data_IF_337593468196
#
_entry.id   IF_337593468196
#
_cell.length_a   1.000
_cell.length_b   1.000
_cell.length_c   1.000
_cell.angle_alpha   90.00
_cell.angle_beta   90.00
_cell.angle_gamma   90.00
#
_symmetry.space_group_name_H-M   'P 1'
#
loop_
_entity.id
_entity.type
_entity.pdbx_description
1 polymer ?
#
# COMPACT_ATOMS: atom_id res chain seq x y z
N UNK A 1 -12.22 -17.62 -10.44
CA UNK A 1 -11.19 -16.83 -10.25
C UNK A 1 -10.87 -15.89 -9.64
N UNK A 2 -9.69 -15.78 -8.50
CA UNK A 2 -9.18 -14.90 -7.67
C UNK A 2 -9.20 -13.40 -8.06
N UNK A 3 -9.91 -12.67 -7.10
CA UNK A 3 -9.29 -11.05 -7.45
C UNK A 3 -8.22 -11.22 -6.29
N UNK A 4 -6.84 -10.43 -6.39
CA UNK A 4 -6.19 -10.05 -6.05
C UNK A 4 -5.94 -8.79 -6.11
N UNK A 5 -6.69 -7.62 -5.28
CA UNK A 5 -7.04 -6.47 -5.01
C UNK A 5 -5.89 -5.95 -4.14
N UNK A 6 -5.00 -4.80 -4.71
CA UNK A 6 -3.87 -4.14 -4.06
C UNK A 6 -3.65 -3.13 -3.77
N UNK A 7 -3.06 -2.30 -2.87
CA UNK A 7 -2.30 -0.56 -2.70
C UNK A 7 -1.46 -1.01 -2.95
N UNK A 8 -0.51 0.01 -3.54
CA UNK A 8 1.13 0.28 -3.47
C UNK A 8 1.32 1.25 -4.01
N UNK A 9 2.19 2.16 -3.05
CA UNK A 9 2.71 3.70 -3.96
C UNK A 9 4.42 3.55 -4.38
N UNK A 10 5.24 2.37 -3.91
CA UNK A 10 6.44 1.98 -4.11
C UNK A 10 6.84 0.29 -4.63
N UNK A 11 5.53 -0.15 -4.74
CA UNK A 11 5.72 -1.34 -5.45
C UNK A 11 5.61 -2.27 -4.89
N UNK A 12 6.03 -2.50 -3.39
CA UNK A 12 5.88 -3.60 -2.34
C UNK A 12 4.85 -4.32 -2.32
N UNK A 13 3.68 -4.01 -2.33
CA UNK A 13 2.09 -4.73 -2.14
C UNK A 13 1.86 -5.45 -3.84
N UNK A 14 2.68 -4.92 -5.13
CA UNK A 14 2.12 -4.59 -6.35
C UNK A 14 3.20 -6.18 -6.56
N UNK A 15 4.54 -6.26 -5.97
CA UNK A 15 5.67 -6.99 -6.15
C UNK A 15 4.81 -8.72 -5.50
N UNK A 16 4.59 -8.54 -4.08
CA UNK A 16 3.64 -9.77 -3.55
C UNK A 16 2.26 -9.64 -4.31
N UNK A 17 1.49 -9.21 -5.05
CA UNK A 17 0.32 -9.62 -5.66
C UNK A 17 1.32 -10.31 -7.05
N UNK A 18 2.34 -9.71 -7.73
CA UNK A 18 2.71 -10.26 -9.15
C UNK A 18 3.10 -11.85 -8.19
N UNK A 19 3.64 -12.08 -7.18
CA UNK A 19 4.07 -13.65 -6.93
C UNK A 19 2.64 -14.19 -7.07
N UNK A 20 1.90 -13.96 -6.21
CA UNK A 20 0.37 -14.25 -5.83
C UNK A 20 0.05 -15.04 -7.15
N UNK A 21 -0.35 -13.99 -8.06
CA UNK A 21 -0.81 -14.31 -9.71
C UNK A 21 0.28 -15.52 -10.62
N UNK A 22 1.44 -15.67 -9.98
CA UNK A 22 2.84 -16.27 -10.50
C UNK A 22 1.83 -17.86 -10.24
N UNK A 23 1.49 -17.74 -9.15
CA UNK A 23 1.53 -19.37 -8.63
C UNK A 23 -0.20 -20.11 -8.66
N UNK A 24 -0.89 -18.96 -7.95
CA UNK A 24 -2.39 -18.95 -8.22
C UNK A 24 -3.13 -18.64 -9.49
N UNK A 25 -2.79 -18.31 -10.00
CA UNK A 25 -3.83 -17.22 -11.28
C UNK A 25 -4.55 -16.18 -10.46
N UNK A 26 -5.11 -15.50 -11.24
CA UNK A 26 -6.38 -14.65 -10.84
C UNK A 26 -6.10 -13.09 -11.32
N UNK A 27 -6.96 -12.06 -11.28
CA UNK A 27 -6.72 -11.15 -12.06
C UNK A 27 -6.19 -9.79 -10.51
N UNK A 28 -5.32 -9.15 -11.00
CA UNK A 28 -4.38 -7.69 -9.97
C UNK A 28 -5.43 -6.65 -10.31
N UNK A 29 -6.03 -6.50 -9.47
CA UNK A 29 -6.86 -5.37 -9.27
C UNK A 29 -6.29 -3.82 -8.24
N UNK A 30 -6.07 -2.54 -8.88
CA UNK A 30 -5.80 -1.60 -7.88
C UNK A 30 -6.97 -0.76 -7.18
N UNK A 31 -6.72 -0.78 -6.20
CA UNK A 31 -8.05 -1.26 -5.25
C UNK A 31 -8.25 0.85 -5.55
N UNK A 32 -7.27 1.84 -5.62
CA UNK A 32 -7.95 2.98 -5.95
C UNK A 32 -8.98 3.20 -7.06
N UNK A 33 -9.05 2.16 -8.17
CA UNK A 33 -9.19 2.34 -9.15
C UNK A 33 -10.94 1.29 -9.69
N UNK A 34 -10.90 0.58 -8.36
CA UNK A 34 -11.57 -0.39 -8.18
C UNK A 34 -13.58 0.03 -7.47
N UNK A 35 -14.28 -0.11 -8.75
CA UNK A 35 -15.71 0.54 -7.91
C UNK A 35 -16.73 -0.88 -7.68
N UNK A 36 -16.17 -1.94 -7.93
CA UNK A 36 -17.21 -3.10 -7.46
C UNK A 36 -16.90 -3.45 -6.22
N UNK A 37 -17.90 -4.89 -5.91
CA UNK A 37 -18.18 -5.21 -4.65
C UNK A 37 -17.12 -6.31 -4.68
N UNK A 38 -16.66 -7.08 -5.43
CA UNK A 38 -15.88 -8.47 -5.58
C UNK A 38 -16.86 -9.23 -6.03
N UNK A 39 -18.35 -9.45 -5.93
CA UNK A 39 -18.78 -10.42 -6.16
C UNK A 39 -18.51 -11.08 -7.85
N UNK A 40 -17.98 -10.48 -8.82
CA UNK A 40 -17.44 -11.31 -9.61
C UNK A 40 -16.07 -11.96 -9.66
N UNK A 41 -15.29 -11.97 -8.12
CA UNK A 41 -14.58 -13.36 -8.16
C UNK A 41 -15.05 -14.03 -7.01
N UNK A 42 -14.16 -15.23 -7.04
CA UNK A 42 -14.76 -16.67 -6.22
C UNK A 42 -14.27 -16.46 -4.63
N UNK A 43 -13.05 -15.95 -4.57
CA UNK A 43 -12.46 -15.45 -3.52
C UNK A 43 -11.21 -14.25 -3.50
N UNK A 44 -11.17 -13.60 -2.83
CA UNK A 44 -10.54 -12.12 -2.79
C UNK A 44 -9.36 -12.08 -1.60
N UNK A 45 -7.71 -12.24 -2.49
CA UNK A 45 -6.74 -11.38 -1.74
C UNK A 45 -6.54 -9.91 -1.94
N UNK A 46 -6.63 -9.66 -0.21
CA UNK A 46 -5.80 -7.99 -0.39
C UNK A 46 -4.58 -7.88 0.07
N UNK A 47 -3.96 -6.90 -0.96
CA UNK A 47 -2.56 -6.95 -0.74
C UNK A 47 -2.52 -5.58 0.08
N UNK A 48 -1.96 -5.29 0.78
CA UNK A 48 -1.93 -3.68 1.70
C UNK A 48 -0.19 -3.66 2.01
N UNK A 49 -0.12 -2.40 2.42
CA UNK A 49 1.01 -1.73 3.21
C UNK A 49 0.42 -1.50 4.72
N UNK A 50 0.85 -1.56 5.86
CA UNK A 50 0.45 -1.05 7.17
C UNK A 50 1.03 0.29 7.13
N UNK A 51 -0.03 1.32 7.59
CA UNK A 51 0.35 3.31 7.24
C UNK A 51 0.08 3.52 8.89
N UNK A 52 0.89 4.14 9.58
CA UNK A 52 0.55 4.48 10.69
C UNK A 52 -0.14 3.24 11.77
N UNK A 53 0.22 2.39 11.88
CA UNK A 53 -0.34 1.02 12.82
C UNK A 53 -2.01 0.35 12.53
N UNK A 54 -2.39 0.97 10.66
CA UNK A 54 -3.54 0.33 10.45
C UNK A 54 -3.41 0.21 8.80
N UNK A 55 -4.36 0.71 8.02
CA UNK A 55 -4.54 0.08 6.78
C UNK A 55 -4.42 1.87 5.77
N UNK A 56 -3.79 1.56 4.49
CA UNK A 56 -4.35 3.06 3.58
C UNK A 56 -5.58 3.02 3.31
N UNK A 57 -6.15 4.63 3.46
CA UNK A 57 -7.40 5.20 2.97
C UNK A 57 -8.29 4.33 2.38
N UNK A 58 -8.19 4.52 0.90
CA UNK A 58 -8.36 3.40 0.34
C UNK A 58 -8.88 2.03 0.38
N UNK A 59 -8.03 1.07 1.24
CA UNK A 59 -8.29 -0.24 2.14
C UNK A 59 -9.65 -0.08 3.26
N UNK A 60 -9.63 0.95 4.09
CA UNK A 60 -10.64 1.23 4.81
C UNK A 60 -11.59 1.53 4.06
N UNK A 61 -11.75 2.38 2.98
CA UNK A 61 -13.03 2.80 2.38
C UNK A 61 -13.30 1.36 1.83
N UNK A 62 -12.74 0.52 1.25
CA UNK A 62 -12.93 -0.49 0.30
C UNK A 62 -13.67 -1.38 1.42
N UNK A 63 -13.56 -1.95 2.19
CA UNK A 63 -13.78 -2.93 3.22
C UNK A 63 -15.69 -3.21 3.35
N UNK A 64 -15.96 -2.15 3.38
CA UNK A 64 -17.49 -1.91 3.67
C UNK A 64 -18.36 -2.57 2.65
N UNK A 65 -18.00 -2.19 1.34
CA UNK A 65 -18.15 -2.04 0.29
C UNK A 65 -18.09 -3.70 -0.30
N UNK A 66 -17.43 -4.31 0.30
CA UNK A 66 -17.30 -5.88 -0.69
C UNK A 66 -18.17 -7.35 0.26
N UNK A 67 -18.46 -7.57 -1.14
CA UNK A 67 -19.32 -8.93 -0.79
C UNK A 67 -19.18 -9.82 0.47
N UNK A 68 -20.11 -9.52 1.73
CA UNK A 68 -19.60 -10.47 2.63
C UNK A 68 -19.75 -12.33 2.63
N UNK A 69 -20.45 -12.35 1.36
CA UNK A 69 -20.15 -14.23 1.27
C UNK A 69 -18.74 -14.66 0.85
N UNK A 70 -18.01 -13.33 0.25
CA UNK A 70 -16.74 -14.05 -0.28
C UNK A 70 -15.58 -14.01 0.87
N UNK A 71 -15.14 -14.96 0.97
CA UNK A 71 -13.95 -15.27 1.41
C UNK A 71 -12.21 -14.78 1.02
N UNK A 72 -12.37 -13.88 2.27
CA UNK A 72 -10.91 -12.92 2.04
C UNK A 72 -9.87 -13.46 2.93
N UNK A 73 -8.20 -13.35 2.01
CA UNK A 73 -7.58 -13.50 2.53
C UNK A 73 -6.33 -12.11 2.50
N UNK A 74 -5.72 -11.45 3.70
CA UNK A 74 -5.00 -10.43 4.08
C UNK A 74 -3.93 -10.56 3.53
N UNK A 75 -3.23 -9.87 3.01
CA UNK A 75 -1.47 -10.17 2.59
C UNK A 75 -1.46 -8.52 3.14
N UNK A 76 -0.82 -8.41 4.31
CA UNK A 76 -0.60 -7.23 4.63
C UNK A 76 0.97 -7.19 4.85
N UNK A 77 1.72 -5.91 4.23
CA UNK A 77 3.33 -5.76 4.67
C UNK A 77 3.59 -4.26 5.21
N UNK A 78 4.70 -4.85 5.77
CA UNK A 78 5.25 -3.56 6.79
C UNK A 78 6.83 -3.03 6.80
N UNK A 79 7.21 -2.11 7.08
CA UNK A 79 8.71 -2.15 7.42
C UNK A 79 9.33 -1.68 8.29
N UNK A 80 8.50 -0.88 9.22
CA UNK A 80 9.15 -0.89 10.70
C UNK A 80 8.03 -2.04 11.46
N UNK A 81 7.30 -1.13 12.29
CA UNK A 81 6.72 -1.97 13.46
C UNK A 81 5.00 -2.55 12.81
N UNK A 82 4.41 -3.17 13.09
CA UNK A 82 3.55 -4.13 12.83
C UNK A 82 2.01 -2.84 13.65
N UNK A 83 2.54 -2.52 15.07
CA UNK A 83 1.07 -2.34 16.43
C UNK A 83 0.03 -2.80 16.36
N UNK A 84 0.39 -4.03 16.05
CA UNK A 84 -0.95 -4.45 16.55
C UNK A 84 -2.20 -4.39 15.05
N UNK A 85 -1.69 -3.91 13.47
CA UNK A 85 -2.27 -3.10 12.78
C UNK A 85 -2.58 -4.87 12.09
N UNK A 86 -2.15 -5.82 12.24
CA UNK A 86 -2.96 -7.20 11.73
C UNK A 86 -4.35 -7.53 12.71
N UNK A 87 -4.40 -7.22 13.35
CA UNK A 87 -5.25 -7.27 14.83
C UNK A 87 -6.90 -6.54 14.60
N UNK A 88 -6.11 -4.99 13.68
CA UNK A 88 -6.96 -3.78 14.12
C UNK A 88 -8.19 -4.71 12.99
N UNK A 89 -7.15 -4.83 11.80
CA UNK A 89 -7.71 -4.76 10.72
C UNK A 89 -8.64 -6.40 10.53
N UNK A 90 -8.19 -7.36 10.92
CA UNK A 90 -9.19 -8.36 11.46
C UNK A 90 -10.85 -7.63 12.48
N UNK A 91 -10.72 -7.11 13.03
CA UNK A 91 -11.54 -6.81 14.11
C UNK A 91 -12.62 -5.85 13.14
N UNK A 92 -11.73 -4.70 12.41
CA UNK A 92 -12.42 -3.86 11.48
C UNK A 92 -13.32 -4.26 10.79
N UNK A 93 -12.67 -5.72 9.79
CA UNK A 93 -13.35 -6.64 9.16
C UNK A 93 -14.59 -7.43 9.45
N UNK A 94 -14.39 -8.15 10.70
CA UNK A 94 -15.42 -8.37 11.00
C UNK A 94 -16.65 -7.84 11.69
N UNK A 95 -16.43 -6.42 12.05
CA UNK A 95 -17.41 -5.42 12.14
C UNK A 95 -17.86 -5.01 11.56
N UNK A 96 -17.60 -4.81 9.76
CA UNK A 96 -18.20 -4.72 8.68
C UNK A 96 -18.79 -6.12 8.38
N UNK A 97 -18.92 -7.38 8.71
CA UNK A 97 -19.51 -8.60 8.48
C UNK A 97 -18.77 -9.33 7.23
N UNK A 98 -17.84 -9.17 7.28
CA UNK A 98 -16.79 -9.29 6.26
C UNK A 98 -16.01 -11.24 6.24
N UNK A 99 -16.50 -12.03 5.77
CA UNK A 99 -15.92 -13.54 5.87
C UNK A 99 -14.10 -13.55 5.71
N UNK A 100 -13.26 -13.13 6.28
CA UNK A 100 -11.97 -13.34 6.87
C UNK A 100 -11.44 -14.78 6.92
N UNK A 101 -10.80 -15.48 5.82
CA UNK A 101 -10.34 -17.01 6.14
C UNK A 101 -9.01 -16.93 6.74
N UNK A 102 -8.11 -15.92 5.83
CA UNK A 102 -6.43 -15.88 6.61
C UNK A 102 -6.10 -14.06 6.50
N UNK A 103 -5.30 -13.53 7.32
CA UNK A 103 -4.28 -12.99 6.93
C UNK A 103 -2.91 -13.20 7.53
N UNK A 104 -2.06 -13.03 6.79
CA UNK A 104 0.20 -12.82 6.81
C UNK A 104 0.30 -11.33 6.68
N UNK A 105 0.90 -11.53 7.36
CA UNK A 105 1.93 -9.78 7.46
C UNK A 105 3.76 -10.37 7.16
N UNK A 106 3.76 -9.50 6.36
CA UNK A 106 5.86 -9.64 5.96
C UNK A 106 6.07 -8.35 5.86
N UNK A 107 7.60 -8.80 6.53
CA UNK A 107 8.25 -7.27 6.44
C UNK A 107 8.79 -7.01 5.26
N UNK A 108 8.69 -5.58 4.31
CA UNK A 108 9.16 -5.30 3.35
C UNK A 108 10.32 -4.09 3.58
N UNK A 109 10.89 -3.66 2.78
CA UNK A 109 11.43 -2.39 2.71
C UNK A 109 10.99 -1.08 3.13
N UNK A 110 11.00 -0.68 3.53
CA UNK A 110 10.50 0.61 4.70
C UNK A 110 10.18 1.43 3.54
N UNK A 111 9.80 2.35 3.13
CA UNK A 111 9.13 3.72 2.41
C UNK A 111 8.94 4.78 2.99
N UNK A 112 8.83 5.53 4.39
CA UNK A 112 8.59 5.95 4.56
C UNK A 112 9.91 6.62 5.00
N UNK A 113 10.55 7.23 4.04
CA UNK A 113 12.13 8.16 4.15
C UNK A 113 12.14 9.73 4.08
N UNK A 114 10.88 10.15 4.75
CA UNK A 114 11.16 11.70 4.73
C UNK A 114 11.64 11.97 6.17
N UNK A 115 11.39 11.34 6.96
CA UNK A 115 12.26 12.00 8.52
C UNK A 115 13.98 11.24 8.42
N UNK A 116 14.36 9.80 8.19
CA UNK A 116 15.30 9.16 8.08
C UNK A 116 15.89 8.32 7.16
N UNK A 117 17.18 7.63 6.86
CA UNK A 117 17.61 7.34 5.68
C UNK A 117 17.45 5.68 6.10
N UNK A 118 17.06 4.61 5.15
CA UNK A 118 17.15 3.41 5.19
C UNK A 118 18.47 3.06 4.50
N UNK A 119 19.47 2.16 5.31
CA UNK A 119 21.04 1.84 4.01
C UNK A 119 20.93 0.59 3.31
N UNK A 120 21.18 1.02 2.11
CA UNK A 120 20.58 -0.08 1.04
C UNK A 120 21.27 -1.57 1.09
N UNK A 121 21.98 -1.71 1.99
CA UNK A 121 22.17 -3.21 2.00
C UNK A 121 21.21 -3.83 3.12
N UNK A 122 20.56 -2.85 3.66
CA UNK A 122 19.83 -3.62 4.93
C UNK A 122 18.62 -4.04 4.15
N UNK A 123 17.86 -3.16 3.12
CA UNK A 123 16.82 -3.04 2.05
C UNK A 123 17.12 -4.29 1.28
N UNK A 124 18.28 -4.49 0.74
CA UNK A 124 18.68 -5.95 0.25
C UNK A 124 18.64 -7.15 0.89
N UNK A 125 19.44 -7.18 1.93
CA UNK A 125 18.32 -8.08 3.14
C UNK A 125 17.17 -8.19 3.43
N UNK A 126 16.61 -7.05 3.27
CA UNK A 126 15.36 -7.52 3.25
C UNK A 126 14.28 -8.09 2.52
N UNK A 127 14.31 -7.95 1.24
CA UNK A 127 14.28 -8.05 0.07
C UNK A 127 14.55 -9.69 -0.02
N UNK A 128 15.39 -9.90 0.31
CA UNK A 128 16.02 -11.37 -0.04
C UNK A 128 15.33 -12.26 1.30
N UNK A 129 14.77 -12.29 2.01
CA UNK A 129 14.13 -12.44 3.37
C UNK A 129 12.56 -12.57 2.90
N UNK A 130 12.21 -11.69 2.20
CA UNK A 130 10.74 -11.28 1.84
C UNK A 130 10.31 -12.42 1.11
N UNK A 131 11.04 -12.57 -0.16
CA UNK A 131 11.05 -13.75 -1.30
C UNK A 131 11.06 -15.03 -0.67
N UNK A 132 12.05 -15.62 0.23
CA UNK A 132 11.55 -16.96 0.99
C UNK A 132 10.05 -16.95 1.43
N UNK A 133 9.39 -15.85 2.43
CA UNK A 133 8.36 -15.88 3.04
C UNK A 133 7.21 -15.57 1.81
N UNK A 134 7.13 -15.06 1.25
CA UNK A 134 6.42 -14.64 0.06
C UNK A 134 5.66 -16.27 -0.27
N UNK A 135 6.64 -17.13 -0.94
CA UNK A 135 6.65 -18.33 -1.38
C UNK A 135 5.49 -19.14 -0.37
N UNK A 136 6.76 -19.39 1.21
CA UNK A 136 5.73 -19.79 2.17
C UNK A 136 4.26 -19.62 2.09
N UNK A 137 4.23 -18.47 2.26
CA UNK A 137 2.42 -18.07 2.55
C UNK A 137 1.51 -18.50 1.59
N UNK A 138 2.25 -18.08 -0.02
CA UNK A 138 1.39 -18.70 -1.16
C UNK A 138 1.12 -19.83 -0.90
N UNK A 139 1.74 -20.90 -0.83
CA UNK A 139 1.62 -22.00 -0.76
C UNK A 139 0.80 -22.53 0.56
N UNK A 140 0.46 -21.83 1.56
CA UNK A 140 0.08 -21.77 3.19
C UNK A 140 -1.84 -21.22 2.10
N UNK A 141 -1.88 -20.10 1.21
CA UNK A 141 -2.96 -19.48 0.88
C UNK A 141 -3.35 -20.58 -0.26
N UNK A 142 -2.67 -21.34 -1.00
CA UNK A 142 -3.44 -22.58 -1.46
C UNK A 142 -3.75 -23.68 -1.36
N UNK A 143 -3.32 -24.02 -0.04
CA UNK A 143 -3.58 -24.85 0.82
C UNK A 143 -4.81 -24.80 1.59
N UNK A 144 -5.49 -23.59 1.18
CA UNK A 144 -6.71 -23.17 2.62
C UNK A 144 -6.69 -23.11 3.58
N UNK A 145 -5.20 -22.88 4.26
CA UNK A 145 -4.62 -22.84 5.61
C UNK A 145 -5.12 -21.94 6.06
N UNK A 146 -6.43 -22.05 7.48
CA UNK A 146 -6.11 -20.78 8.29
C UNK A 146 -5.68 -19.93 9.11
N UNK A 147 -5.39 -19.20 9.02
CA UNK A 147 -4.20 -18.55 9.66
C UNK A 147 -4.75 -17.25 10.19
N UNK A 148 -5.37 -16.47 11.69
CA UNK A 148 -5.86 -15.69 11.86
C UNK A 148 -4.88 -14.84 13.17
N UNK A 149 -5.04 -13.72 13.26
CA UNK A 149 -4.27 -12.96 14.49
C UNK A 149 -4.80 -13.02 15.72
N UNK A 150 -3.77 -13.02 16.59
CA UNK A 150 -4.40 -13.26 17.89
C UNK A 150 -4.13 -12.27 18.55
N UNK A 151 -6.00 -12.19 19.20
CA UNK A 151 -5.89 -10.92 20.26
C UNK A 151 -4.90 -10.17 20.65
N UNK A 152 -4.41 -8.55 20.32
CA UNK A 152 -3.67 -7.98 21.17
C UNK A 152 -3.77 -6.95 20.94
N UNK A 153 -3.03 -6.01 21.95
CA UNK A 153 -3.22 -4.43 22.06
C UNK A 153 -2.85 -3.60 20.36
N UNK A 154 -4.00 -3.12 20.02
CA UNK A 154 -3.63 -2.48 18.77
C UNK A 154 -3.41 -0.77 19.42
N UNK A 155 -2.81 -0.23 17.93
CA UNK A 155 -2.40 1.39 17.99
C UNK A 155 -3.81 2.27 17.34
N UNK A 156 -4.79 1.45 17.20
CA UNK A 156 -6.04 2.38 16.78
C UNK A 156 -6.05 3.53 16.86
N UNK A 157 -5.86 4.13 18.32
CA UNK A 157 -6.15 5.44 18.14
C UNK A 157 -5.24 6.45 17.67
N UNK A 158 -4.25 5.81 17.57
CA UNK A 158 -3.02 6.43 17.07
C UNK A 158 -2.95 6.33 15.61
N UNK A 159 -4.01 5.26 14.87
CA UNK A 159 -3.87 5.32 13.81
C UNK A 159 -4.90 6.31 12.97
N UNK A 160 -6.34 6.45 13.81
CA UNK A 160 -7.39 7.34 13.54
C UNK A 160 -6.90 8.77 13.05
N UNK A 161 -6.00 9.18 14.09
CA UNK A 161 -5.54 10.47 14.68
C UNK A 161 -4.64 10.65 13.76
N UNK A 162 -3.47 10.00 13.11
CA UNK A 162 -2.63 10.07 11.99
C UNK A 162 -3.40 10.20 10.64
N UNK A 163 -4.46 9.06 10.56
CA UNK A 163 -5.35 9.12 9.06
C UNK A 163 -5.91 10.63 9.34
N UNK A 164 -6.52 10.65 9.91
CA UNK A 164 -7.42 12.38 10.36
C UNK A 164 -6.61 13.34 9.55
N UNK A 165 -4.96 13.54 10.07
CA UNK A 165 -4.38 14.42 9.62
C UNK A 165 -3.11 13.84 8.54
N UNK A 166 -3.36 12.93 7.93
CA UNK A 166 -2.34 12.63 6.39
C UNK A 166 -2.61 13.97 5.42
N UNK A 167 -3.68 15.08 5.46
CA UNK A 167 -3.65 15.82 4.93
C UNK A 167 -2.39 17.25 4.80
N UNK A 168 -1.98 17.04 6.18
CA UNK A 168 -1.03 17.78 6.64
C UNK A 168 0.54 17.56 6.25
N UNK A 169 1.14 15.71 5.56
CA UNK A 169 1.77 15.69 5.28
C UNK A 169 2.04 16.22 4.01
N UNK A 170 0.40 16.43 3.20
CA UNK A 170 0.49 16.70 1.60
C UNK A 170 0.87 18.72 1.59
N UNK A 171 0.64 18.72 2.72
CA UNK A 171 1.05 20.55 2.76
C UNK A 171 2.72 20.97 2.96
N UNK A 172 3.41 20.06 3.78
CA UNK A 172 4.49 19.76 4.10
C UNK A 172 5.43 19.77 2.57
N UNK A 173 4.93 19.24 1.36
CA UNK A 173 5.42 19.28 0.38
C UNK A 173 5.50 19.99 -0.54
N UNK A 174 6.79 20.57 -1.23
CA UNK A 174 6.84 21.71 -1.99
C UNK A 174 8.05 20.94 -3.36
N UNK A 175 7.53 21.71 -4.37
CA UNK A 175 8.25 21.43 -6.01
C UNK A 175 9.50 22.94 -5.83
N UNK A 176 10.88 21.82 -6.48
CA UNK A 176 11.73 22.60 -6.63
C UNK A 176 11.99 23.13 -8.16
N UNK A 177 12.45 24.31 -8.41
CA UNK A 177 13.21 24.78 -9.37
C UNK A 177 13.64 23.20 -10.85
N UNK A 178 13.83 22.17 -10.26
CA UNK A 178 14.36 21.02 -10.95
C UNK A 178 12.86 20.20 -11.91
N UNK A 179 11.94 20.55 -11.53
CA UNK A 179 10.88 20.02 -11.68
C UNK A 179 10.17 20.59 -13.65
N UNK A 180 10.56 19.35 -14.34
CA UNK A 180 10.16 19.33 -15.50
C UNK A 180 8.96 19.33 -15.92
N UNK A 181 7.91 19.68 -14.92
CA UNK A 181 6.35 19.48 -14.97
C UNK A 181 6.02 18.37 -16.10
N UNK A 182 6.24 17.14 -15.69
CA UNK A 182 5.93 15.99 -16.63
C UNK A 182 4.31 15.65 -16.26
N UNK A 183 3.90 15.99 -15.31
CA UNK A 183 2.55 15.52 -14.58
C UNK A 183 2.99 14.14 -13.91
N UNK A 184 3.54 13.76 -14.09
CA UNK A 184 3.65 12.20 -13.65
C UNK A 184 3.28 11.94 -12.06
N UNK A 185 3.61 13.12 -11.14
CA UNK A 185 3.18 13.20 -9.55
C UNK A 185 1.30 13.15 -9.50
N UNK A 186 0.65 14.23 -10.87
CA UNK A 186 -0.63 14.34 -10.98
C UNK A 186 -1.46 12.49 -11.04
N UNK A 187 -0.39 12.10 -12.35
CA UNK A 187 -1.27 10.82 -12.70
C UNK A 187 -1.28 9.46 -11.84
N UNK A 188 -0.32 9.80 -11.09
CA UNK A 188 0.33 8.46 -10.10
C UNK A 188 -0.74 8.98 -8.45
N UNK A 189 -1.47 10.13 -8.35
CA UNK A 189 -2.23 10.32 -7.05
C UNK A 189 -3.14 9.78 -6.56
N UNK A 190 -3.13 8.66 -6.07
CA UNK A 190 -4.00 7.71 -5.54
C UNK A 190 -5.76 8.61 -4.98
N UNK A 191 -5.01 9.78 -4.93
CA UNK A 191 -6.32 10.63 -4.00
C UNK A 191 -6.52 11.78 -4.30
N UNK A 192 -5.97 11.60 -5.85
CA UNK A 192 -6.21 13.03 -7.00
C UNK A 192 -5.85 14.15 -6.17
N UNK A 193 -4.67 14.62 -5.15
CA UNK A 193 -4.24 15.45 -4.70
C UNK A 193 -3.50 16.46 -5.57
N UNK A 194 -3.06 16.32 -6.78
CA UNK A 194 -1.95 17.24 -6.91
C UNK A 194 -2.75 17.42 -8.75
N UNK A 195 -2.25 18.77 -8.55
CA UNK A 195 -2.67 19.33 -10.20
C UNK A 195 -1.69 20.44 -10.91
N UNK A 196 -1.65 21.21 -11.84
CA UNK A 196 -1.19 22.20 -12.35
C UNK A 196 -2.31 23.26 -11.33
N UNK A 197 -1.24 24.55 -11.32
CA UNK A 197 -2.63 25.73 -11.18
C UNK A 197 -1.51 26.77 -12.14
N UNK A 198 -1.47 27.55 -12.67
CA UNK A 198 -0.54 28.95 -13.17
C UNK A 198 0.71 27.84 -13.82
N UNK A 199 0.75 26.92 -14.37
CA UNK A 199 1.99 26.56 -14.46
C UNK A 199 3.03 25.47 -13.46
N UNK A 200 2.39 25.66 -12.56
CA UNK A 200 3.02 25.00 -11.12
C UNK A 200 2.51 23.60 -10.64
N UNK A 201 2.82 22.95 -10.17
CA UNK A 201 2.24 21.91 -9.50
C UNK A 201 2.08 22.22 -7.91
N UNK A 202 0.86 21.83 -7.94
CA UNK A 202 0.20 22.44 -6.16
C UNK A 202 -0.53 21.14 -5.69
N UNK A 203 -0.70 21.04 -4.46
CA UNK A 203 -0.90 19.89 -3.08
C UNK A 203 -1.93 20.24 -2.59
N UNK A 204 -3.65 19.99 -2.85
CA UNK A 204 -4.35 20.42 -1.98
C UNK A 204 -4.75 19.45 -1.13
N UNK A 205 -5.45 19.20 -0.06
CA UNK A 205 -5.75 18.75 1.68
C UNK A 205 -6.44 17.06 1.30
N UNK A 206 -6.14 16.95 0.02
CA UNK A 206 -7.14 15.30 0.03
C UNK A 206 -5.79 14.67 0.22
N UNK A 207 -4.10 14.55 0.92
CA UNK A 207 -3.42 13.94 0.83
C UNK A 207 -3.79 12.54 1.74
N UNK A 208 -3.25 11.10 1.71
CA UNK A 208 -3.02 9.76 2.23
C UNK A 208 -1.78 9.33 2.70
N UNK A 209 -0.83 10.25 2.69
CA UNK A 209 0.49 10.28 3.13
C UNK A 209 1.01 8.80 2.11
N UNK A 210 0.56 8.67 1.20
CA UNK A 210 1.59 7.46 0.31
C UNK A 210 2.43 7.46 0.17
N UNK A 211 3.06 8.49 -0.38
CA UNK A 211 4.47 9.11 -0.66
C UNK A 211 5.08 8.96 -2.14
N UNK A 212 3.72 8.42 -2.73
CA UNK A 212 4.18 7.94 -4.21
C UNK A 212 4.75 9.05 -5.39
N UNK A 213 3.86 10.07 -5.08
CA UNK A 213 4.86 11.22 -5.69
C UNK A 213 6.28 11.60 -5.60
N UNK A 214 6.55 11.49 -4.34
CA UNK A 214 7.66 12.30 -3.77
C UNK A 214 8.85 10.82 -4.37
N UNK A 215 8.13 9.71 -3.96
CA UNK A 215 9.30 8.13 -4.37
C UNK A 215 9.75 8.48 -6.09
N UNK A 216 8.53 8.60 -6.84
CA UNK A 216 8.67 8.31 -8.67
C UNK A 216 8.83 9.83 -9.00
N UNK A 217 9.06 11.10 -8.67
CA UNK A 217 9.42 11.85 -8.81
C UNK A 217 10.55 11.72 -10.04
N UNK A 218 10.74 11.93 -11.39
CA UNK A 218 12.31 11.37 -12.03
C UNK A 218 13.54 12.74 -11.68
N UNK A 219 13.05 13.34 -11.24
CA UNK A 219 13.76 14.39 -11.26
C UNK A 219 13.78 15.04 -9.62
N UNK A 220 13.38 14.30 -8.80
CA UNK A 220 13.25 14.12 -7.64
C UNK A 220 12.82 15.84 -7.15
N UNK A 221 12.14 16.12 -7.74
CA UNK A 221 11.61 17.69 -7.53
C UNK A 221 11.04 18.06 -6.51
N UNK A 222 9.99 16.97 -5.85
CA UNK A 222 9.22 17.04 -4.83
C UNK A 222 9.92 16.92 -3.33
N UNK A 223 10.00 17.68 -2.70
CA UNK A 223 10.79 17.95 -1.17
C UNK A 223 9.70 17.77 -0.15
N UNK A 224 10.22 17.80 1.09
CA UNK A 224 9.12 17.67 2.57
C UNK A 224 10.12 18.46 2.99
N UNK A 225 9.39 20.00 3.80
CA UNK A 225 9.95 20.62 4.39
C UNK A 225 10.77 20.89 4.17
N UNK A 226 10.70 21.58 3.08
CA UNK A 226 11.65 22.46 2.03
C UNK A 226 12.97 22.01 2.24
N UNK A 227 13.37 20.57 2.11
CA UNK A 227 14.53 19.87 2.94
C UNK A 227 14.87 18.80 1.77
N UNK A 228 15.89 18.91 0.70
CA UNK A 228 16.13 17.81 -0.45
C UNK A 228 16.67 16.61 0.16
N UNK A 229 15.58 15.41 0.47
CA UNK A 229 15.94 13.81 0.95
C UNK A 229 16.46 13.33 -0.61
N UNK A 230 17.61 12.55 -0.36
CA UNK A 230 17.97 11.83 -1.78
C UNK A 230 17.08 10.26 -1.99
N UNK A 231 16.95 10.06 -0.79
CA UNK A 231 16.70 8.57 -0.79
C UNK A 231 15.21 8.45 -0.88
N UNK A 232 15.48 7.61 -2.15
CA UNK A 232 13.60 7.65 -2.91
C UNK A 232 14.07 5.73 -3.08
N UNK A 233 12.71 5.23 -2.64
CA UNK A 233 12.63 3.64 -2.95
C UNK A 233 11.53 3.67 -3.62
N UNK A 234 11.42 2.62 -4.83
CA UNK A 234 11.08 1.94 -5.61
C UNK A 234 10.94 0.49 -5.38
N UNK A 235 10.34 -0.56 -5.52
CA UNK A 235 10.60 -1.85 -5.06
C UNK A 235 11.71 -1.95 -6.59
N UNK A 236 12.57 -2.83 -6.44
CA UNK A 236 13.25 -3.44 -7.50
C UNK A 236 13.33 -4.59 -8.72
N UNK A 237 12.33 -4.83 -7.84
CA UNK A 237 11.99 -6.45 -8.51
C UNK A 237 10.81 -6.24 -9.26
N UNK A 238 9.84 -4.77 -9.70
CA UNK A 238 8.98 -4.37 -10.63
C UNK A 238 9.39 -3.10 -11.81
N UNK A 239 8.44 -3.24 -12.64
CA UNK A 239 8.50 -2.35 -13.09
C UNK A 239 7.62 -1.31 -12.58
N UNK A 240 7.57 0.06 -12.47
CA UNK A 240 7.19 0.92 -11.83
C UNK A 240 6.29 1.70 -12.53
N UNK A 241 6.29 1.42 -14.17
CA UNK A 241 4.77 2.19 -14.29
C UNK A 241 3.61 0.60 -14.19
N UNK A 242 3.87 -0.28 -13.90
CA UNK A 242 2.86 -0.71 -13.09
C UNK A 242 2.28 -0.80 -11.86
N UNK A 243 2.56 0.16 -11.18
CA UNK A 243 2.26 0.62 -9.94
C UNK A 243 1.09 1.56 -10.21
N UNK A 244 0.22 1.17 -9.71
CA UNK A 244 -1.57 1.53 -10.07
C UNK A 244 -2.26 1.15 -11.05
N UNK A 245 -1.92 -0.07 -11.50
CA UNK A 245 -2.38 -0.43 -13.07
C UNK A 245 -3.03 -1.46 -12.31
N UNK A 246 -4.32 -1.71 -12.92
CA UNK A 246 -4.71 -3.44 -12.96
C UNK A 246 -4.11 -3.64 -14.58
N UNK A 247 -3.37 -5.28 -13.46
CA UNK A 247 -2.99 -6.48 -14.75
C UNK A 247 -3.47 -7.58 -14.41
N UNK A 248 -4.57 -7.54 -15.90
CA UNK A 248 -5.05 -9.10 -16.47
C UNK A 248 -4.16 -10.38 -16.62
#
# INVERSE_FOLDING_TARGET
MIGILYFSSTGNSLYIAQKIKEQLSGKIVYIPNYDGDGSEFDSIIIVTPIYSFGMPKHVFDLLPRLDRQKELTFFQNYGGMIGGADYYLYTYALQNGLNVKSMFTLKMPENFTLTFTVPKFYLKGVLKRADKRIGTIITKIANGERTLPRKKKTNESTYLKNMSNWHVIGERFSVTNECIKCGKCIDICPAKNISFCEGNVVFSDRCVACLGCYHRCPKKAIVYLKKKKKDRYINPNIDENLIGKNID
#
